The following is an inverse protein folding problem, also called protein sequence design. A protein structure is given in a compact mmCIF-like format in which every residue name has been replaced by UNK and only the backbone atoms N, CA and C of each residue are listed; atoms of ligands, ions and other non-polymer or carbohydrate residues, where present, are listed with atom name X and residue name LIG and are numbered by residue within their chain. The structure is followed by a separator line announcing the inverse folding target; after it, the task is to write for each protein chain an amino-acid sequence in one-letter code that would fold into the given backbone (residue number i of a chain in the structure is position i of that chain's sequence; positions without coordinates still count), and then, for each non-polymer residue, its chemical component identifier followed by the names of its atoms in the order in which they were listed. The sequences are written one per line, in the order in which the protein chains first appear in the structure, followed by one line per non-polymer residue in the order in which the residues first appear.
data_IF_181547894431
#
_entry.id   IF_181547894431
#
_cell.length_a   1.000
_cell.length_b   1.000
_cell.length_c   1.000
_cell.angle_alpha   90.00
_cell.angle_beta   90.00
_cell.angle_gamma   90.00
#
_symmetry.space_group_name_H-M   'P 1'
#
loop_
_entity.id
_entity.type
_entity.pdbx_description
1 polymer ?
#
# COMPACT_ATOMS: atom_id res chain seq x y z
N UNK A 1 -17.38 7.43 -25.36
CA UNK A 1 -17.45 6.26 -24.43
C UNK A 1 -15.58 5.72 -24.01
N UNK A 2 -15.87 7.03 -22.84
CA UNK A 2 -14.56 6.20 -22.31
C UNK A 2 -14.04 5.20 -21.71
N UNK A 3 -13.37 4.35 -22.25
CA UNK A 3 -12.61 3.04 -21.91
C UNK A 3 -12.10 3.48 -20.70
N UNK A 4 -11.96 3.41 -19.70
CA UNK A 4 -11.43 3.42 -18.46
C UNK A 4 -10.93 2.18 -18.43
N UNK A 5 -9.90 2.03 -19.14
CA UNK A 5 -8.58 1.20 -18.77
C UNK A 5 -7.97 1.50 -16.90
N UNK A 6 -8.08 0.73 -16.78
CA UNK A 6 -7.57 0.67 -15.19
C UNK A 6 -5.86 0.09 -15.22
N UNK A 7 -5.41 1.28 -15.60
CA UNK A 7 -3.70 1.17 -15.53
C UNK A 7 -3.60 1.03 -14.19
N UNK A 8 -3.82 0.01 -13.36
CA UNK A 8 -3.30 0.06 -12.00
C UNK A 8 -1.82 -1.28 -11.85
N UNK A 9 -1.24 -1.17 -13.07
CA UNK A 9 -0.23 -1.49 -13.57
C UNK A 9 1.18 -0.27 -13.59
N UNK A 10 0.56 0.74 -14.13
CA UNK A 10 1.67 1.95 -13.55
C UNK A 10 1.96 2.64 -12.37
N UNK A 11 0.79 2.28 -11.24
CA UNK A 11 0.83 3.38 -10.18
C UNK A 11 2.04 2.70 -9.08
N UNK A 12 2.83 3.29 -8.65
CA UNK A 12 4.02 2.84 -7.66
C UNK A 12 3.62 2.27 -6.61
N UNK A 13 2.93 2.79 -6.45
CA UNK A 13 2.15 2.33 -4.75
C UNK A 13 0.85 1.21 -5.21
N UNK A 14 0.47 0.60 -3.94
CA UNK A 14 -0.43 0.01 -3.36
C UNK A 14 -0.73 0.02 -2.34
N UNK A 15 -1.73 0.32 -1.63
CA UNK A 15 -2.11 0.04 -0.44
C UNK A 15 -3.28 -0.56 -0.22
N UNK A 16 -3.22 -1.54 0.77
CA UNK A 16 -4.53 -2.92 0.76
C UNK A 16 -4.56 -2.70 2.51
N UNK A 17 -5.79 -2.21 2.32
CA UNK A 17 -6.27 -1.61 3.70
C UNK A 17 -7.46 -2.28 4.44
N UNK A 18 -7.53 -2.93 5.78
CA UNK A 18 -8.29 -3.58 6.25
C UNK A 18 -9.36 -2.89 7.48
N UNK A 19 -10.86 -2.78 6.97
CA UNK A 19 -11.44 -2.28 7.69
C UNK A 19 -12.42 -3.07 8.35
N UNK A 20 -13.02 -3.11 9.82
CA UNK A 20 -13.39 -3.88 10.71
C UNK A 20 -15.31 -3.74 10.13
N UNK A 21 -15.91 -4.54 9.93
CA UNK A 21 -17.17 -4.52 9.64
C UNK A 21 -17.89 -5.63 10.02
N UNK A 22 -19.66 -5.39 10.61
CA UNK A 22 -20.62 -6.23 11.37
C UNK A 22 -20.01 -7.34 10.68
N UNK A 23 -19.81 -7.81 9.21
CA UNK A 23 -20.04 -9.32 8.74
C UNK A 23 -18.44 -9.59 9.13
N UNK A 24 -17.35 -9.34 9.55
CA UNK A 24 -16.43 -9.48 9.14
C UNK A 24 -15.24 -8.46 8.73
N UNK A 25 -14.39 -8.83 9.07
CA UNK A 25 -12.92 -7.41 8.40
C UNK A 25 -13.26 -7.54 6.87
N UNK A 26 -13.16 -6.45 6.03
CA UNK A 26 -13.20 -6.38 4.92
C UNK A 26 -11.64 -5.77 4.03
N UNK A 27 -10.88 -6.30 3.47
CA UNK A 27 -10.14 -6.04 3.07
C UNK A 27 -10.40 -4.80 1.45
N UNK A 28 -9.56 -3.77 1.37
CA UNK A 28 -9.61 -2.74 0.21
C UNK A 28 -8.18 -2.66 -0.60
N UNK A 29 -8.51 -2.54 -1.82
CA UNK A 29 -6.91 -1.88 -2.57
C UNK A 29 -7.12 -0.63 -3.17
N UNK A 30 -5.94 -0.41 -3.09
CA UNK A 30 -5.90 1.27 -3.69
C UNK A 30 -4.10 1.21 -4.51
N UNK A 31 -4.43 2.09 -5.64
CA UNK A 31 -3.36 1.97 -6.51
C UNK A 31 -2.89 3.38 -6.36
N UNK A 32 -1.76 3.83 -6.65
CA UNK A 32 -1.43 5.52 -6.60
C UNK A 32 0.12 5.69 -6.55
N UNK A 33 -0.04 6.57 -6.76
CA UNK A 33 1.28 7.30 -7.84
C UNK A 33 2.25 8.24 -6.94
N UNK A 34 1.67 8.82 -5.89
CA UNK A 34 2.65 9.51 -4.81
C UNK A 34 2.44 9.12 -3.43
N UNK A 35 3.77 8.39 -2.60
CA UNK A 35 2.96 8.18 -1.42
C UNK A 35 2.30 8.67 -0.42
N UNK A 36 2.58 10.04 -0.82
CA UNK A 36 2.02 11.32 0.29
C UNK A 36 0.43 11.21 -0.37
N UNK A 37 -0.13 10.68 -1.46
CA UNK A 37 -1.54 10.95 -1.74
C UNK A 37 -2.62 9.68 -0.93
N UNK A 38 -1.79 8.86 0.14
CA UNK A 38 -2.63 7.81 0.99
C UNK A 38 -3.28 8.81 1.56
N UNK A 39 -2.72 9.46 2.47
CA UNK A 39 -3.78 10.58 3.36
C UNK A 39 -5.15 10.82 2.97
N UNK A 40 -5.19 10.81 1.40
CA UNK A 40 -6.67 11.10 0.54
C UNK A 40 -7.29 10.05 0.75
N UNK A 41 -6.99 8.83 0.57
CA UNK A 41 -7.30 7.42 0.50
C UNK A 41 -8.03 7.14 1.72
N UNK A 42 -7.56 7.50 2.58
CA UNK A 42 -7.66 7.45 4.05
C UNK A 42 -8.72 8.20 4.83
N UNK A 43 -8.90 9.19 4.61
CA UNK A 43 -9.98 10.65 4.68
C UNK A 43 -11.52 10.21 4.43
N UNK A 44 -10.68 9.93 2.78
CA UNK A 44 -12.25 9.56 1.86
C UNK A 44 -12.63 8.02 1.96
N UNK A 45 -11.90 7.26 3.30
CA UNK A 45 -12.13 6.29 3.42
C UNK A 45 -13.19 5.67 4.65
N UNK A 46 -13.74 4.94 5.08
CA UNK A 46 -14.35 4.08 5.91
C UNK A 46 -14.31 4.93 7.41
N UNK A 47 -14.57 4.76 8.25
CA UNK A 47 -14.75 5.51 9.73
C UNK A 47 -13.21 5.15 10.18
N UNK A 48 -12.54 5.91 10.55
CA UNK A 48 -11.00 5.78 11.01
C UNK A 48 -11.02 4.72 12.22
N UNK A 49 -11.86 4.62 13.06
CA UNK A 49 -11.55 3.35 14.27
C UNK A 49 -11.68 2.07 13.84
N UNK A 50 -12.89 2.07 12.25
CA UNK A 50 -12.43 0.56 11.78
C UNK A 50 -11.74 -0.13 11.33
N UNK A 51 -10.56 1.15 10.65
CA UNK A 51 -9.46 0.94 10.21
C UNK A 51 -8.54 -0.24 10.77
N UNK A 52 -8.56 -1.95 10.63
CA UNK A 52 -7.61 -2.36 11.62
C UNK A 52 -5.89 -2.16 11.36
N UNK A 53 -5.94 -2.34 9.93
CA UNK A 53 -4.85 -2.52 8.99
C UNK A 53 -4.54 -1.68 7.88
N UNK A 54 -3.38 -0.96 7.54
CA UNK A 54 -3.16 -0.33 6.56
C UNK A 54 -1.67 -0.87 5.75
N UNK A 55 -1.39 -1.85 5.17
CA UNK A 55 -0.28 -2.94 4.42
C UNK A 55 0.21 -1.72 3.34
N UNK A 56 1.42 -1.04 2.95
CA UNK A 56 1.31 -0.41 1.76
C UNK A 56 3.17 -0.95 1.22
N UNK A 57 2.79 -1.34 0.03
CA UNK A 57 3.65 -1.75 -0.60
C UNK A 57 4.15 -1.13 -1.65
N UNK A 58 5.60 -0.69 -2.53
CA UNK A 58 5.77 -0.34 -3.48
C UNK A 58 5.83 -1.12 -4.87
N UNK A 59 4.71 -1.10 -5.82
CA UNK A 59 4.30 -1.50 -7.03
C UNK A 59 4.96 -1.33 -8.26
N UNK A 60 6.65 -1.76 -7.98
CA UNK A 60 6.85 -1.61 -9.30
C UNK A 60 7.76 -3.06 -9.75
N UNK A 61 7.38 -3.05 -11.30
CA UNK A 61 7.68 -4.03 -11.88
C UNK A 61 9.66 -3.84 -12.09
N UNK A 62 10.13 -3.12 -11.90
CA UNK A 62 11.86 -3.42 -12.33
C UNK A 62 12.19 -3.23 -10.34
N UNK A 63 13.60 -4.23 -10.54
CA UNK A 63 14.36 -5.36 -9.39
C UNK A 63 14.96 -4.22 -8.44
N UNK A 64 13.65 -3.46 -7.90
CA UNK A 64 13.97 -3.26 -6.30
C UNK A 64 15.13 -2.90 -5.51
N UNK A 65 16.38 -2.78 -5.99
CA UNK A 65 17.45 -3.27 -5.28
C UNK A 65 17.84 -1.80 -4.76
N UNK A 66 16.93 -0.60 -4.61
CA UNK A 66 17.97 0.51 -4.07
C UNK A 66 16.81 1.24 -3.32
N UNK A 67 15.64 0.80 -2.13
CA UNK A 67 14.96 1.35 -1.68
C UNK A 67 14.93 0.55 -0.17
N UNK A 68 15.59 1.37 0.92
CA UNK A 68 15.65 0.15 2.41
C UNK A 68 17.08 -0.30 1.49
N UNK A 69 18.31 0.14 1.43
CA UNK A 69 19.77 -0.29 1.89
C UNK A 69 20.00 -0.08 3.08
N UNK A 70 19.22 0.15 3.89
CA UNK A 70 19.28 0.49 5.37
C UNK A 70 18.77 -0.70 6.22
N UNK A 71 18.06 -1.78 5.49
CA UNK A 71 17.31 -2.56 6.64
C UNK A 71 18.12 -3.52 6.16
N UNK A 72 19.00 -3.97 5.22
CA UNK A 72 20.12 -4.96 4.65
C UNK A 72 20.74 -4.51 5.51
N UNK A 73 21.68 -4.14 5.87
CA UNK A 73 22.56 -3.91 7.12
C UNK A 73 22.44 -4.18 8.05
N UNK A 74 21.17 -3.99 8.83
CA UNK A 74 20.68 -4.50 10.08
C UNK A 74 21.18 -6.19 10.14
N UNK A 75 20.15 -6.43 9.14
CA UNK A 75 20.37 -8.09 8.97
C UNK A 75 21.49 -8.81 9.06
N UNK A 76 22.71 -8.41 8.46
CA UNK A 76 23.99 -8.54 7.96
C UNK A 76 24.34 -8.40 9.41
N UNK A 77 24.45 -7.41 10.39
CA UNK A 77 25.25 -7.21 12.00
C UNK A 77 24.78 -8.35 12.91
N UNK A 78 23.62 -9.40 12.87
CA UNK A 78 23.08 -9.86 13.52
C UNK A 78 23.03 -11.29 13.08
N UNK A 79 23.73 -11.98 12.04
CA UNK A 79 24.36 -13.53 12.12
C UNK A 79 25.43 -13.74 12.71
N UNK A 80 25.63 -14.40 13.23
CA UNK A 80 27.40 -14.74 14.29
C UNK A 80 27.99 -15.44 13.20
#
# INVERSE_FOLDING_TARGET
MSNVVTLHGDKRWKATIEYSSVQGAKSVEHYFEEISDLHLIIEHGPDWNSLIRCTVTLNRTDDGGQQNSVEKALHRERQP
#
